data_IF_018266480568
#
_entry.id   IF_018266480568
#
_cell.length_a   1.000
_cell.length_b   1.000
_cell.length_c   1.000
_cell.angle_alpha   90.00
_cell.angle_beta   90.00
_cell.angle_gamma   90.00
#
_symmetry.space_group_name_H-M   'P 1'
#
loop_
_entity.id
_entity.type
_entity.pdbx_description
1 polymer ?
#
# COMPACT_ATOMS: atom_id res chain seq x y z
N UNK A 1 0.22 -24.57 -11.46
CA UNK A 1 1.62 -23.36 -10.56
C UNK A 1 2.10 -22.06 -11.65
N UNK A 2 1.54 -21.09 -12.04
CA UNK A 2 1.87 -20.06 -12.47
C UNK A 2 2.40 -18.54 -11.79
N UNK A 3 2.01 -18.69 -10.73
CA UNK A 3 2.24 -18.07 -9.43
C UNK A 3 3.01 -17.01 -9.52
N UNK A 4 4.95 -17.60 -9.40
CA UNK A 4 6.06 -16.46 -9.21
C UNK A 4 5.87 -15.55 -10.73
N UNK A 5 6.38 -16.06 -12.00
CA UNK A 5 6.58 -15.73 -13.49
C UNK A 5 5.67 -14.63 -13.50
N UNK A 6 4.29 -14.82 -13.13
CA UNK A 6 3.53 -13.81 -13.27
C UNK A 6 3.73 -12.54 -12.52
N UNK A 7 4.03 -12.43 -11.02
CA UNK A 7 4.15 -11.85 -10.17
C UNK A 7 5.41 -11.10 -10.42
N UNK A 8 6.64 -11.74 -10.96
CA UNK A 8 8.04 -11.39 -11.76
C UNK A 8 7.51 -10.15 -12.80
N UNK A 9 6.79 -10.44 -13.59
CA UNK A 9 6.42 -9.71 -14.12
C UNK A 9 5.66 -8.67 -14.01
N UNK A 10 4.46 -8.66 -13.78
CA UNK A 10 3.96 -7.27 -12.49
C UNK A 10 4.80 -6.76 -11.65
N UNK A 11 6.01 -7.09 -11.35
CA UNK A 11 6.75 -6.25 -10.71
C UNK A 11 7.78 -5.61 -11.97
N UNK A 12 8.24 -6.21 -13.18
CA UNK A 12 9.08 -5.22 -14.08
C UNK A 12 7.97 -4.73 -14.68
N UNK A 13 7.00 -4.24 -14.93
CA UNK A 13 5.99 -3.41 -15.41
C UNK A 13 5.61 -2.37 -14.58
N UNK A 14 5.41 -2.87 -12.88
CA UNK A 14 5.29 -1.70 -12.21
C UNK A 14 6.49 -0.42 -12.17
N UNK A 15 7.78 -1.46 -12.80
CA UNK A 15 8.94 -0.72 -12.67
C UNK A 15 9.06 0.10 -14.18
N UNK A 16 7.70 -0.49 -14.56
CA UNK A 16 8.00 0.20 -16.35
C UNK A 16 9.20 -0.24 -17.44
N UNK A 17 9.58 -1.28 -16.76
CA UNK A 17 11.00 -1.84 -17.17
C UNK A 17 10.23 -2.55 -18.84
N UNK A 18 11.57 -2.98 -19.83
CA UNK A 18 11.42 -3.95 -20.57
C UNK A 18 12.13 -4.94 -20.06
N UNK A 19 11.86 -6.35 -20.91
CA UNK A 19 11.96 -7.41 -20.05
C UNK A 19 13.77 -7.83 -20.28
N UNK A 20 14.29 -6.82 -21.63
CA UNK A 20 15.88 -6.90 -21.78
C UNK A 20 16.55 -5.86 -20.61
N UNK A 21 15.64 -4.81 -20.04
CA UNK A 21 16.43 -3.57 -19.28
C UNK A 21 16.30 -4.65 -17.86
N UNK A 22 15.16 -4.75 -17.72
CA UNK A 22 14.89 -5.71 -16.22
C UNK A 22 15.85 -7.03 -16.24
N UNK A 23 16.36 -7.55 -17.53
CA UNK A 23 17.30 -8.66 -17.35
C UNK A 23 18.84 -8.05 -17.16
N UNK A 24 19.33 -7.10 -17.73
CA UNK A 24 20.26 -6.61 -17.38
C UNK A 24 20.71 -5.94 -16.05
N UNK A 25 19.34 -5.69 -15.13
CA UNK A 25 19.14 -5.28 -13.71
C UNK A 25 19.95 -6.47 -12.95
N UNK A 26 19.54 -8.15 -13.40
CA UNK A 26 20.07 -8.81 -13.18
C UNK A 26 20.85 -9.89 -13.15
N UNK A 27 21.81 -9.21 -14.32
CA UNK A 27 23.02 -9.77 -15.21
C UNK A 27 22.50 -11.42 -16.16
N UNK A 28 21.40 -11.06 -16.16
CA UNK A 28 20.93 -11.57 -17.24
C UNK A 28 20.23 -11.50 -18.55
N UNK A 29 20.19 -12.65 -19.46
CA UNK A 29 19.51 -12.42 -21.28
C UNK A 29 18.37 -11.58 -20.67
N UNK A 30 18.05 -11.11 -22.14
CA UNK A 30 16.44 -10.78 -22.02
C UNK A 30 15.38 -12.10 -22.39
N UNK A 31 16.21 -12.86 -23.13
CA UNK A 31 15.42 -14.70 -23.03
C UNK A 31 15.65 -15.21 -21.27
N UNK A 32 16.58 -15.53 -20.67
CA UNK A 32 16.22 -15.63 -19.20
C UNK A 32 15.34 -15.41 -18.40
N UNK A 33 14.94 -13.75 -18.83
CA UNK A 33 13.98 -12.97 -18.23
C UNK A 33 12.80 -13.40 -18.81
N UNK A 34 12.26 -13.88 -19.63
CA UNK A 34 11.22 -13.97 -20.57
C UNK A 34 11.13 -15.83 -20.05
N UNK A 35 11.78 -16.03 -19.77
CA UNK A 35 11.80 -18.01 -19.58
C UNK A 35 11.42 -17.84 -17.72
N UNK A 36 12.13 -16.77 -16.94
CA UNK A 36 11.83 -16.93 -15.50
C UNK A 36 9.66 -16.49 -15.76
N UNK A 37 9.73 -15.01 -16.29
CA UNK A 37 8.33 -14.80 -16.60
C UNK A 37 7.18 -15.70 -17.12
N UNK A 38 7.73 -17.08 -18.02
CA UNK A 38 7.09 -17.68 -18.67
C UNK A 38 6.85 -19.24 -17.20
N UNK A 39 7.33 -18.98 -16.50
CA UNK A 39 7.40 -20.14 -15.54
C UNK A 39 8.64 -21.27 -15.94
N UNK A 40 8.92 -21.34 -17.10
CA UNK A 40 9.91 -22.14 -17.49
C UNK A 40 11.27 -22.20 -16.79
N UNK A 41 11.68 -21.59 -16.34
CA UNK A 41 12.60 -21.85 -15.32
C UNK A 41 12.52 -20.68 -13.76
N UNK A 42 13.15 -21.15 -13.08
CA UNK A 42 12.70 -20.44 -11.72
C UNK A 42 14.44 -19.66 -11.68
N UNK A 43 14.29 -18.10 -10.92
CA UNK A 43 15.44 -17.70 -10.97
C UNK A 43 15.62 -18.11 -9.69
N UNK A 44 17.22 -17.71 -9.43
CA UNK A 44 17.91 -18.00 -8.13
C UNK A 44 17.74 -16.97 -7.89
N UNK A 45 18.61 -17.58 -5.52
CA UNK A 45 18.55 -16.41 -5.04
C UNK A 45 19.14 -14.83 -5.45
N UNK A 46 20.54 -15.03 -6.31
CA UNK A 46 21.29 -13.94 -6.56
C UNK A 46 20.96 -12.77 -8.01
N UNK A 47 20.17 -13.72 -8.53
CA UNK A 47 18.67 -12.86 -9.64
C UNK A 47 18.00 -12.11 -8.53
N UNK A 48 17.37 -12.44 -6.99
CA UNK A 48 16.35 -11.96 -6.58
C UNK A 48 17.23 -11.22 -5.46
N UNK A 49 18.43 -11.11 -4.70
CA UNK A 49 19.33 -9.76 -4.59
C UNK A 49 19.38 -8.53 -5.23
N UNK A 50 19.79 -9.09 -6.47
CA UNK A 50 19.88 -7.99 -7.77
C UNK A 50 18.73 -7.26 -7.77
N UNK A 51 17.62 -8.05 -8.13
CA UNK A 51 16.60 -7.21 -8.81
C UNK A 51 15.90 -6.36 -7.34
N UNK A 52 15.96 -6.82 -6.18
CA UNK A 52 15.43 -6.31 -4.66
C UNK A 52 16.19 -5.00 -4.97
N UNK A 53 17.53 -4.99 -4.67
CA UNK A 53 18.40 -3.62 -4.95
C UNK A 53 17.93 -2.87 -6.58
N UNK A 54 17.26 -2.84 -7.34
CA UNK A 54 16.85 -2.22 -8.25
C UNK A 54 15.14 -2.09 -8.03
N UNK A 55 14.23 -2.18 -6.81
CA UNK A 55 13.00 -1.78 -6.17
C UNK A 55 12.23 -2.87 -6.50
N UNK A 56 12.67 -3.66 -7.12
CA UNK A 56 11.12 -4.94 -6.73
C UNK A 56 11.11 -5.63 -5.55
N UNK A 57 9.34 -5.61 -5.55
CA UNK A 57 9.40 -6.66 -4.28
C UNK A 57 9.24 -8.23 -4.14
N UNK A 58 10.39 -8.14 -3.83
CA UNK A 58 11.04 -9.72 -3.79
C UNK A 58 10.22 -10.91 -2.82
N UNK A 59 9.55 -10.19 -1.61
CA UNK A 59 8.72 -11.03 -1.16
C UNK A 59 7.54 -10.81 -1.72
N UNK A 60 6.65 -10.07 -2.57
CA UNK A 60 5.38 -10.17 -3.20
C UNK A 60 5.85 -11.31 -4.39
N UNK A 61 7.08 -11.41 -5.38
CA UNK A 61 7.60 -11.92 -6.43
C UNK A 61 7.01 -13.69 -5.47
N UNK A 62 7.84 -13.91 -4.37
CA UNK A 62 7.96 -14.72 -3.90
C UNK A 62 6.44 -15.30 -3.45
N UNK A 63 5.63 -14.49 -2.67
CA UNK A 63 4.63 -15.19 -1.60
C UNK A 63 3.72 -14.60 -2.14
N UNK A 64 3.57 -13.53 -3.44
CA UNK A 64 1.92 -13.55 -3.46
C UNK A 64 1.53 -12.24 -2.84
N UNK A 65 2.08 -11.56 -1.30
CA UNK A 65 1.60 -10.78 -0.30
C UNK A 65 2.33 -9.25 -0.40
N UNK A 66 1.80 -8.56 -0.92
CA UNK A 66 2.58 -6.92 -1.30
C UNK A 66 3.26 -6.51 -0.03
N UNK A 67 4.58 -6.34 0.09
CA UNK A 67 4.84 -5.21 1.59
C UNK A 67 4.47 -3.96 1.96
N UNK A 68 4.20 -3.85 2.35
CA UNK A 68 3.50 -2.29 2.83
C UNK A 68 4.91 -1.46 2.27
N UNK A 69 4.48 -0.42 1.45
CA UNK A 69 5.74 0.66 1.29
C UNK A 69 5.89 1.59 2.36
N UNK A 70 7.04 1.95 2.80
CA UNK A 70 7.93 3.26 3.45
C UNK A 70 6.64 3.95 3.32
N UNK A 71 6.66 4.64 2.00
CA UNK A 71 5.68 5.46 1.39
C UNK A 71 3.83 4.70 1.87
N UNK A 72 3.89 4.10 1.72
CA UNK A 72 2.29 3.64 1.92
C UNK A 72 2.29 3.29 3.58
N UNK A 73 3.15 3.64 3.95
CA UNK A 73 3.50 3.63 5.58
C UNK A 73 2.97 5.15 5.92
N UNK A 74 3.94 5.77 5.34
CA UNK A 74 4.13 7.55 5.18
C UNK A 74 2.79 7.80 5.60
N UNK A 75 1.91 7.40 3.94
CA UNK A 75 0.71 8.42 3.75
C UNK A 75 -0.43 7.80 4.59
N UNK A 76 -0.17 6.55 5.40
CA UNK A 76 -0.88 5.86 6.29
C UNK A 76 -1.23 6.33 7.72
N UNK A 77 0.14 7.23 8.15
CA UNK A 77 0.17 8.05 8.92
C UNK A 77 0.15 9.20 8.94
N UNK A 78 0.16 9.68 7.96
CA UNK A 78 -0.32 11.19 7.37
C UNK A 78 -2.02 11.34 7.74
N UNK A 79 -2.65 10.18 6.95
CA UNK A 79 -3.87 9.84 6.83
C UNK A 79 -4.96 10.01 8.54
N UNK A 80 -4.11 9.50 8.85
CA UNK A 80 -4.42 9.33 10.47
C UNK A 80 -4.36 10.50 11.42
N UNK A 81 -3.04 11.28 11.12
CA UNK A 81 -3.01 12.23 11.68
C UNK A 81 -4.02 13.80 11.38
N UNK A 82 -4.42 14.01 10.45
CA UNK A 82 -5.49 14.32 9.74
C UNK A 82 -6.70 14.17 10.12
N UNK A 83 -6.94 12.77 10.49
CA UNK A 83 -8.06 12.31 10.94
C UNK A 83 -8.27 12.73 12.70
N UNK A 84 -7.20 12.61 13.45
CA UNK A 84 -7.50 13.05 14.37
C UNK A 84 -7.56 14.28 14.64
N UNK A 85 -6.64 15.72 14.19
CA UNK A 85 -7.24 16.87 13.72
C UNK A 85 -8.08 17.19 13.64
N UNK A 86 -9.41 16.43 12.50
CA UNK A 86 -10.41 17.14 12.10
C UNK A 86 -11.49 16.21 13.41
N UNK A 87 -11.22 15.68 14.11
CA UNK A 87 -11.80 14.87 15.10
C UNK A 87 -11.54 15.77 16.19
N UNK A 88 -10.71 15.90 16.55
CA UNK A 88 -10.17 17.77 18.39
C UNK A 88 -10.85 19.18 17.29
N UNK A 89 -11.24 19.27 16.37
CA UNK A 89 -11.74 20.46 15.64
C UNK A 89 -12.45 20.87 15.72
N UNK A 90 -13.64 19.32 15.73
CA UNK A 90 -15.03 19.55 15.30
C UNK A 90 -15.36 19.17 16.71
N UNK A 91 -15.05 18.64 18.22
CA UNK A 91 -14.93 18.36 18.95
C UNK A 91 -14.73 20.10 19.91
N UNK A 92 -14.08 20.83 19.81
CA UNK A 92 -13.93 21.78 20.22
C UNK A 92 -14.65 23.30 20.02
N UNK A 93 -14.89 22.84 17.90
CA UNK A 93 -16.64 24.10 17.36
C UNK A 93 -17.14 23.00 18.23
N UNK A 94 -17.85 22.03 18.57
CA UNK A 94 -19.03 21.73 19.00
C UNK A 94 -19.23 22.18 20.46
N UNK A 95 -17.56 21.86 21.30
CA UNK A 95 -17.83 22.31 22.86
C UNK A 95 -17.89 21.23 23.61
N UNK A 96 -17.86 19.98 22.84
CA UNK A 96 -17.64 18.46 23.37
C UNK A 96 -17.04 18.27 23.88
N UNK A 97 -16.99 16.96 25.28
CA UNK A 97 -16.10 16.32 25.49
C UNK A 97 -16.31 14.89 24.81
N UNK A 98 -15.37 14.15 24.65
CA UNK A 98 -15.70 12.75 24.39
C UNK A 98 -14.68 11.67 25.16
N UNK A 99 -14.93 10.67 25.79
CA UNK A 99 -14.10 10.03 26.34
C UNK A 99 -12.54 9.19 25.54
N UNK A 100 -11.62 8.96 26.08
CA UNK A 100 -10.63 8.09 25.38
C UNK A 100 -11.05 7.43 24.35
N UNK A 101 -11.69 6.63 24.51
CA UNK A 101 -12.13 5.16 23.69
C UNK A 101 -13.70 5.71 22.60
N UNK A 102 -14.10 6.70 22.90
CA UNK A 102 -14.88 7.43 21.55
C UNK A 102 -14.10 8.16 20.74
N UNK A 103 -13.36 9.14 21.21
CA UNK A 103 -11.73 9.09 20.86
C UNK A 103 -11.50 8.50 19.71
N UNK A 104 -11.31 7.71 20.31
CA UNK A 104 -10.28 6.43 19.56
C UNK A 104 -11.21 6.21 18.24
N UNK A 105 -12.71 5.14 18.63
CA UNK A 105 -13.43 4.71 17.33
C UNK A 105 -13.73 6.06 16.59
N UNK A 106 -13.79 7.38 16.88
CA UNK A 106 -14.33 8.01 16.32
C UNK A 106 -12.81 8.85 15.29
N UNK A 107 -12.05 8.61 15.43
CA UNK A 107 -10.41 8.38 14.63
C UNK A 107 -10.37 7.78 13.57
N UNK A 108 -10.54 6.38 14.56
CA UNK A 108 -10.17 5.28 13.04
C UNK A 108 -11.47 5.45 12.35
N UNK A 109 -12.74 5.84 12.55
CA UNK A 109 -13.57 5.63 11.51
C UNK A 109 -13.61 6.81 10.47
N UNK A 110 -12.72 8.13 10.71
CA UNK A 110 -12.34 8.76 9.86
C UNK A 110 -11.11 8.67 8.76
N UNK A 111 -10.39 8.02 9.75
CA UNK A 111 -9.21 7.43 8.93
C UNK A 111 -9.64 5.92 7.69
N UNK A 112 -10.62 5.86 8.30
CA UNK A 112 -10.95 4.50 7.10
C UNK A 112 -12.34 5.34 5.93
N UNK A 113 -12.54 6.13 6.57
CA UNK A 113 -13.34 6.87 5.22
C UNK A 113 -12.60 8.18 4.52
N UNK A 114 -11.48 8.40 5.07
CA UNK A 114 -9.92 8.83 4.28
C UNK A 114 -9.02 7.86 3.05
N UNK A 115 -9.01 6.66 4.21
CA UNK A 115 -8.25 5.99 3.07
C UNK A 115 -9.55 5.04 1.48
N UNK A 116 -10.57 4.71 2.25
CA UNK A 116 -11.58 4.21 1.24
C UNK A 116 -11.60 4.92 -0.02
N UNK A 117 -10.99 6.09 0.08
CA UNK A 117 -11.11 6.83 -1.31
C UNK A 117 -12.93 7.06 -1.55
N UNK A 118 -13.87 6.95 -0.60
CA UNK A 118 -14.64 6.93 -0.29
C UNK A 118 -14.97 8.57 -0.46
N UNK A 119 -15.78 9.17 -1.36
CA UNK A 119 -16.17 10.35 -1.35
C UNK A 119 -17.33 10.61 -0.25
N UNK A 120 -17.20 10.32 1.00
CA UNK A 120 -18.13 10.74 2.40
C UNK A 120 -18.12 12.47 1.86
N UNK A 121 -19.31 12.95 1.18
CA UNK A 121 -19.55 13.88 1.70
C UNK A 121 -19.32 14.36 2.64
N UNK A 122 -19.03 15.83 3.06
CA UNK A 122 -18.72 16.12 4.02
C UNK A 122 -20.10 16.67 5.53
N UNK A 123 -21.12 16.28 4.91
CA UNK A 123 -22.43 16.09 5.97
C UNK A 123 -21.97 14.77 5.92
N UNK A 124 -21.76 13.79 5.73
CA UNK A 124 -21.77 12.61 6.20
C UNK A 124 -21.04 12.20 6.99
N UNK A 125 -19.17 12.68 7.13
CA UNK A 125 -18.52 12.85 8.19
C UNK A 125 -19.05 13.71 9.35
N UNK A 126 -19.59 14.64 9.23
CA UNK A 126 -20.42 15.22 10.10
C UNK A 126 -21.36 14.44 10.74
N UNK A 127 -22.26 14.07 10.37
CA UNK A 127 -23.12 13.21 10.42
C UNK A 127 -22.69 11.69 11.64
N UNK A 128 -21.34 11.31 11.10
CA UNK A 128 -20.78 10.57 11.82
C UNK A 128 -20.37 10.65 13.40
N UNK A 129 -19.41 11.58 12.56
CA UNK A 129 -19.05 12.17 14.82
C UNK A 129 -20.38 12.74 15.12
N UNK A 130 -21.17 13.16 14.89
CA UNK A 130 -22.45 13.42 15.45
C UNK A 130 -22.83 11.92 16.08
N UNK A 131 -23.00 11.16 15.53
CA UNK A 131 -24.03 9.71 16.15
C UNK A 131 -22.45 9.33 16.91
N UNK A 132 -21.21 9.26 17.02
CA UNK A 132 -20.55 8.27 17.74
C UNK A 132 -20.42 9.19 18.85
N UNK A 133 -20.72 10.77 19.36
CA UNK A 133 -21.20 11.42 20.28
C UNK A 133 -22.10 11.56 21.05
N UNK A 134 -23.11 10.70 20.53
CA UNK A 134 -24.49 10.25 21.03
C UNK A 134 -24.12 9.28 21.92
#
# INVERSE_FOLDING_TARGET
MLALGLRLAEERDRLGLTQERFGELAGVSRNSQANYEKGARQPDAAYLELIASAGVDVLYVLTGARSLSEKDLQADLERYGDAWETLEMALEAAGRELSPAKKRKAADALYQASKAQMSMDKDKLTELVLQLAA
#
